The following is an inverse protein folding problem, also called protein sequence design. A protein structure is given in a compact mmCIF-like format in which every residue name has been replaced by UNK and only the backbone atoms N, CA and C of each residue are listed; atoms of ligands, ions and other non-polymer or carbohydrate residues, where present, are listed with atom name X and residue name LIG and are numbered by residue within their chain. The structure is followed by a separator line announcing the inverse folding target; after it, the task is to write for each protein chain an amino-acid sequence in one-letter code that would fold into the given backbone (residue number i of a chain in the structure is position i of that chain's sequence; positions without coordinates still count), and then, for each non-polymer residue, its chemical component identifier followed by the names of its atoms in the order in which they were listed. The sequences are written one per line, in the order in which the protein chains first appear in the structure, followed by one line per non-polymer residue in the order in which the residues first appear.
data_IF_238284616390
#
_entry.id   IF_238284616390
#
_cell.length_a   1.000
_cell.length_b   1.000
_cell.length_c   1.000
_cell.angle_alpha   90.00
_cell.angle_beta   90.00
_cell.angle_gamma   90.00
#
_symmetry.space_group_name_H-M   'P 1'
#
loop_
_entity.id
_entity.type
_entity.pdbx_description
1 polymer ?
#
# COMPACT_ATOMS: atom_id res chain seq x y z
N UNK A 1 -29.16 -11.49 6.37
CA UNK A 1 -27.37 -11.73 6.46
C UNK A 1 -26.83 -10.31 6.17
N UNK A 2 -26.57 -9.37 6.65
CA UNK A 2 -26.34 -8.41 6.38
C UNK A 2 -24.39 -8.19 6.49
N UNK A 3 -24.21 -6.81 5.78
CA UNK A 3 -22.59 -6.82 5.20
C UNK A 3 -22.21 -6.06 6.34
N UNK A 4 -21.14 -6.63 6.93
CA UNK A 4 -20.47 -5.65 8.05
C UNK A 4 -19.74 -4.25 7.92
N UNK A 5 -19.94 -3.93 6.63
CA UNK A 5 -19.16 -2.70 6.60
C UNK A 5 -20.56 -1.80 6.60
N UNK A 6 -21.66 -2.04 6.95
CA UNK A 6 -22.46 -0.73 7.23
C UNK A 6 -21.95 0.11 8.50
N UNK A 7 -20.93 0.84 8.16
CA UNK A 7 -20.47 2.60 8.51
C UNK A 7 -21.64 3.45 8.50
N UNK A 8 -22.04 4.23 9.47
CA UNK A 8 -23.56 4.66 8.94
C UNK A 8 -22.78 5.98 7.87
N UNK A 9 -23.94 6.16 7.09
CA UNK A 9 -23.71 6.89 5.83
C UNK A 9 -23.67 8.41 6.21
N UNK A 10 -22.44 8.83 5.68
CA UNK A 10 -22.13 10.53 6.36
C UNK A 10 -23.06 11.59 5.86
N UNK A 11 -23.47 12.42 6.80
CA UNK A 11 -25.18 13.25 6.80
C UNK A 11 -24.01 14.83 6.95
N UNK A 12 -24.84 15.50 6.27
CA UNK A 12 -24.97 16.75 6.62
C UNK A 12 -24.11 17.09 7.79
N UNK A 13 -25.41 17.23 8.45
CA UNK A 13 -25.20 17.82 10.41
C UNK A 13 -24.05 16.68 10.60
N UNK A 14 -23.36 15.42 10.24
CA UNK A 14 -22.26 15.01 10.66
C UNK A 14 -20.93 15.49 10.35
N UNK A 15 -21.18 15.70 8.95
CA UNK A 15 -19.89 16.30 8.16
C UNK A 15 -19.61 17.91 8.68
N UNK A 16 -21.04 18.72 9.15
CA UNK A 16 -20.44 19.86 9.77
C UNK A 16 -19.71 20.02 10.83
N UNK A 17 -20.63 18.85 11.28
CA UNK A 17 -19.36 18.55 13.18
C UNK A 17 -18.07 18.20 12.86
N UNK A 18 -18.07 17.22 12.09
CA UNK A 18 -16.00 17.01 11.72
C UNK A 18 -15.24 18.16 11.33
N UNK A 19 -16.32 19.06 10.27
CA UNK A 19 -15.25 20.60 9.91
C UNK A 19 -15.09 20.85 10.62
N UNK A 20 -16.25 21.59 11.91
CA UNK A 20 -15.38 22.41 12.66
C UNK A 20 -14.32 22.02 13.50
N UNK A 21 -14.26 20.74 13.88
CA UNK A 21 -12.87 20.25 14.60
C UNK A 21 -11.75 20.28 13.57
N UNK A 22 -11.51 20.42 12.97
CA UNK A 22 -10.58 20.41 12.03
C UNK A 22 -9.72 21.91 12.43
N UNK A 23 -8.81 21.34 12.35
CA UNK A 23 -7.70 23.15 12.64
C UNK A 23 -7.57 23.89 11.20
N UNK A 24 -7.79 24.27 10.78
CA UNK A 24 -7.72 24.28 9.34
C UNK A 24 -8.90 25.26 8.57
N UNK A 25 -8.97 26.34 7.95
CA UNK A 25 -10.03 27.41 7.00
C UNK A 25 -10.96 26.02 6.53
N UNK A 26 -12.25 26.24 6.62
CA UNK A 26 -13.38 25.60 5.43
C UNK A 26 -13.61 26.73 4.98
N UNK A 27 -13.93 26.37 4.14
CA UNK A 27 -14.27 26.91 2.81
C UNK A 27 -16.01 26.63 2.56
N UNK A 28 -16.48 27.31 1.50
CA UNK A 28 -17.71 26.80 1.32
C UNK A 28 -17.58 25.86 0.50
N UNK A 29 -18.06 24.65 0.76
CA UNK A 29 -18.41 23.08 0.29
C UNK A 29 -18.67 23.74 -1.41
N UNK A 30 -18.24 22.70 -1.87
CA UNK A 30 -18.41 22.07 -3.30
C UNK A 30 -19.72 21.95 -3.65
N UNK A 31 -20.40 22.51 -4.92
CA UNK A 31 -21.58 22.37 -5.48
C UNK A 31 -21.59 20.84 -6.07
N UNK A 32 -22.76 20.18 -6.92
CA UNK A 32 -22.65 19.41 -7.53
C UNK A 32 -21.92 19.31 -8.85
N UNK A 33 -21.77 20.61 -9.74
CA UNK A 33 -21.55 20.96 -10.70
C UNK A 33 -19.89 20.93 -10.52
N UNK A 34 -19.43 21.53 -9.49
CA UNK A 34 -17.96 21.72 -9.08
C UNK A 34 -17.28 19.87 -8.87
N UNK A 35 -18.17 19.21 -8.13
CA UNK A 35 -18.16 17.98 -7.62
C UNK A 35 -17.78 17.16 -9.18
N UNK A 36 -18.85 17.51 -10.19
CA UNK A 36 -18.82 16.68 -11.11
C UNK A 36 -17.53 16.87 -12.45
N UNK A 37 -17.52 18.14 -11.90
CA UNK A 37 -16.19 18.60 -13.05
C UNK A 37 -14.53 18.46 -12.32
N UNK A 38 -14.41 18.14 -11.04
CA UNK A 38 -13.63 17.21 -10.54
C UNK A 38 -13.30 15.73 -10.93
N UNK A 39 -14.63 15.33 -10.61
CA UNK A 39 -14.89 13.98 -11.26
C UNK A 39 -14.35 13.39 -12.93
N UNK A 40 -14.65 14.47 -13.75
CA UNK A 40 -14.66 14.38 -14.89
C UNK A 40 -13.01 14.73 -15.49
N UNK A 41 -12.70 15.54 -14.71
CA UNK A 41 -11.33 15.65 -15.04
C UNK A 41 -10.38 14.89 -14.72
N UNK A 42 -10.30 14.43 -13.80
CA UNK A 42 -9.59 13.46 -13.03
C UNK A 42 -9.72 12.11 -13.28
N UNK A 43 -11.00 11.62 -13.79
CA UNK A 43 -11.62 10.03 -14.30
C UNK A 43 -11.65 9.40 -12.86
N UNK A 44 -12.11 9.98 -12.24
CA UNK A 44 -12.41 8.75 -10.76
C UNK A 44 -13.66 9.61 -10.20
N UNK A 45 -14.29 8.84 -9.09
CA UNK A 45 -15.97 9.79 -8.80
C UNK A 45 -15.32 9.53 -7.32
N UNK A 46 -15.81 10.40 -6.34
CA UNK A 46 -15.90 10.27 -5.05
C UNK A 46 -16.92 9.27 -4.29
N UNK A 47 -16.70 9.14 -3.18
CA UNK A 47 -17.47 8.28 -2.40
C UNK A 47 -18.32 8.82 -2.48
N UNK A 48 -19.61 8.45 -1.89
CA UNK A 48 -20.65 9.02 -1.32
C UNK A 48 -20.61 10.09 -0.18
N UNK A 49 -20.12 9.52 1.12
CA UNK A 49 -19.82 9.88 2.50
C UNK A 49 -18.97 10.96 2.02
N UNK A 50 -17.91 11.02 1.05
CA UNK A 50 -16.73 12.49 0.72
C UNK A 50 -17.21 13.47 -0.19
N UNK A 51 -18.56 13.15 -1.08
CA UNK A 51 -19.14 14.14 -1.62
C UNK A 51 -20.05 15.12 -0.23
N UNK A 52 -21.04 13.95 0.23
CA UNK A 52 -21.41 14.62 1.49
C UNK A 52 -20.58 15.81 2.28
N UNK A 53 -19.92 15.16 2.52
CA UNK A 53 -18.09 15.75 3.73
C UNK A 53 -17.75 17.20 2.99
N UNK A 54 -17.45 17.36 1.50
CA UNK A 54 -16.86 18.14 0.41
C UNK A 54 -18.14 19.22 0.26
N UNK A 55 -19.19 18.82 0.34
CA UNK A 55 -20.18 19.55 0.23
C UNK A 55 -20.74 20.42 0.87
N UNK A 56 -20.62 19.43 2.17
CA UNK A 56 -20.82 20.35 3.42
C UNK A 56 -20.13 21.76 4.06
N UNK A 57 -18.60 21.81 3.48
CA UNK A 57 -17.84 22.24 3.55
C UNK A 57 -16.58 21.84 2.97
N UNK A 58 -15.66 22.99 2.51
CA UNK A 58 -14.38 22.49 1.76
C UNK A 58 -12.79 23.10 2.66
N UNK A 59 -12.44 22.08 3.28
CA UNK A 59 -11.41 22.48 3.84
C UNK A 59 -9.91 22.53 3.08
N UNK A 60 -9.65 24.04 3.74
CA UNK A 60 -8.46 24.92 2.80
C UNK A 60 -7.19 24.59 3.75
N UNK A 61 -5.85 24.17 3.10
CA UNK A 61 -4.81 24.12 3.96
C UNK A 61 -3.85 23.12 3.48
N UNK A 62 -3.04 23.11 4.78
CA UNK A 62 -2.07 21.69 4.42
C UNK A 62 -2.79 20.47 4.97
N UNK A 63 -2.03 19.36 4.24
CA UNK A 63 -2.86 18.36 4.16
C UNK A 63 -4.12 17.95 3.33
N UNK A 64 -4.51 18.96 3.07
CA UNK A 64 -5.90 19.08 2.44
C UNK A 64 -5.80 19.43 0.71
N UNK A 65 -6.48 18.74 -0.28
CA UNK A 65 -5.92 19.12 -1.71
C UNK A 65 -7.60 20.02 -1.91
N UNK A 66 -6.68 21.11 -2.68
CA UNK A 66 -7.70 22.43 -2.92
C UNK A 66 -8.19 21.85 -4.01
N UNK A 67 -9.48 21.22 -3.96
CA UNK A 67 -10.17 21.00 -5.26
C UNK A 67 -11.06 22.20 -6.39
N UNK A 68 -11.19 23.28 -5.97
CA UNK A 68 -11.51 24.20 -6.63
C UNK A 68 -10.27 25.18 -7.50
N UNK A 69 -9.18 25.17 -6.87
CA UNK A 69 -8.14 26.01 -7.04
C UNK A 69 -6.70 25.48 -7.17
N UNK A 70 -7.02 24.51 -6.61
CA UNK A 70 -5.63 23.59 -6.81
C UNK A 70 -5.09 23.79 -8.06
N UNK A 71 -3.23 23.29 -8.39
CA UNK A 71 -2.86 23.23 -9.22
C UNK A 71 -3.22 21.53 -9.66
N UNK A 72 -3.32 21.51 -11.17
CA UNK A 72 -3.70 20.41 -11.66
C UNK A 72 -2.88 18.88 -11.60
N UNK A 73 -1.43 19.46 -12.08
CA UNK A 73 -0.40 18.58 -11.47
C UNK A 73 -0.04 18.21 -10.17
N UNK A 74 -0.27 19.15 -9.52
CA UNK A 74 0.07 18.40 -7.80
C UNK A 74 -1.68 17.70 -7.34
N UNK A 75 -2.33 17.75 -7.72
CA UNK A 75 -3.74 17.06 -7.78
C UNK A 75 -3.54 15.65 -8.38
N UNK A 76 -3.33 15.45 -9.70
CA UNK A 76 -2.73 14.47 -10.00
C UNK A 76 -1.41 13.81 -9.28
N UNK A 77 -0.89 14.44 -9.31
CA UNK A 77 0.22 13.81 -8.74
C UNK A 77 -0.29 13.31 -6.70
N UNK A 78 -1.06 13.66 -6.51
CA UNK A 78 -1.55 13.61 -5.12
C UNK A 78 -2.37 12.18 -5.46
N UNK A 79 -3.31 11.74 -6.67
CA UNK A 79 -4.14 10.66 -7.10
C UNK A 79 -3.48 9.73 -7.38
N UNK A 80 -2.16 10.12 -7.82
CA UNK A 80 -1.38 9.23 -8.74
C UNK A 80 -0.98 8.52 -7.53
N UNK A 81 -0.31 9.12 -6.24
CA UNK A 81 0.72 8.68 -5.07
C UNK A 81 0.69 7.29 -4.57
N UNK A 82 -0.75 7.25 -4.30
CA UNK A 82 -0.85 5.52 -3.73
C UNK A 82 -1.02 4.28 -4.72
N UNK A 83 -1.34 4.63 -6.16
CA UNK A 83 -0.79 3.92 -7.30
C UNK A 83 0.53 3.52 -7.11
N UNK A 84 1.38 4.80 -7.23
CA UNK A 84 2.53 4.87 -7.60
C UNK A 84 3.23 3.70 -6.61
N UNK A 85 3.01 4.43 -5.13
CA UNK A 85 3.36 3.89 -4.05
C UNK A 85 3.29 2.06 -4.23
N UNK A 86 1.69 1.81 -4.42
CA UNK A 86 1.51 0.33 -4.36
C UNK A 86 2.38 -0.33 -5.68
N UNK A 87 2.60 0.48 -6.80
CA UNK A 87 3.07 0.22 -7.98
C UNK A 87 5.26 0.08 -7.85
N UNK A 88 5.67 0.65 -6.87
CA UNK A 88 6.72 0.72 -6.31
C UNK A 88 7.35 -0.27 -5.23
N UNK A 89 6.48 -0.21 -4.40
CA UNK A 89 6.07 -1.56 -3.55
C UNK A 89 6.43 -3.33 -4.18
N UNK A 90 5.55 -3.05 -5.39
CA UNK A 90 5.26 -4.26 -6.01
C UNK A 90 6.74 -4.75 -6.90
N UNK A 91 7.21 -3.55 -7.71
CA UNK A 91 8.30 -3.72 -8.32
C UNK A 91 9.75 -3.85 -7.41
N UNK A 92 9.53 -3.53 -6.31
CA UNK A 92 10.91 -3.61 -5.77
C UNK A 92 10.22 -4.77 -4.47
N UNK A 93 9.79 -5.54 -4.76
CA UNK A 93 9.53 -7.16 -3.62
C UNK A 93 8.92 -6.48 -2.58
N UNK A 94 8.45 -5.44 -1.65
CA UNK A 94 7.95 -5.36 -0.64
C UNK A 94 6.73 -5.20 -0.39
N UNK A 95 5.80 -5.22 -1.31
CA UNK A 95 4.26 -5.70 -1.45
C UNK A 95 4.25 -7.80 -1.00
N UNK A 96 5.25 -8.41 -2.10
CA UNK A 96 4.87 -9.98 -1.56
C UNK A 96 5.68 -10.48 -0.45
N UNK A 97 6.42 -9.76 -0.02
CA UNK A 97 7.02 -9.94 1.55
C UNK A 97 5.58 -9.17 2.17
N UNK A 98 5.03 -8.49 2.29
CA UNK A 98 3.75 -8.15 2.85
C UNK A 98 2.44 -9.10 2.85
N UNK A 99 2.03 -9.74 1.88
CA UNK A 99 1.25 -10.66 1.38
C UNK A 99 1.83 -11.91 1.89
N UNK A 100 2.82 -12.33 2.29
CA UNK A 100 3.14 -13.71 2.98
C UNK A 100 2.72 -13.19 4.28
N UNK A 101 3.30 -12.21 4.81
CA UNK A 101 3.12 -12.31 6.55
C UNK A 101 1.81 -11.72 6.94
N UNK A 102 1.11 -11.54 6.08
CA UNK A 102 -0.35 -11.36 6.01
C UNK A 102 -1.22 -12.43 6.06
N UNK A 103 -0.50 -13.70 5.40
CA UNK A 103 -1.21 -14.68 4.79
C UNK A 103 -2.19 -14.74 3.58
N UNK A 104 -2.22 -13.79 2.98
CA UNK A 104 -2.64 -13.53 1.72
C UNK A 104 -1.33 -14.33 0.61
N UNK A 105 -0.81 -14.56 0.55
CA UNK A 105 0.37 -15.13 -0.38
C UNK A 105 0.78 -16.38 0.64
N UNK A 106 1.28 -17.24 0.01
CA UNK A 106 1.64 -19.06 0.53
C UNK A 106 2.85 -18.16 0.31
N UNK A 107 3.80 -18.61 1.50
CA UNK A 107 5.34 -18.24 1.63
C UNK A 107 5.96 -19.00 0.85
N UNK A 108 6.01 -20.37 -0.16
CA UNK A 108 6.80 -20.92 -0.76
C UNK A 108 6.67 -19.89 -2.04
N UNK A 109 5.36 -19.79 -2.81
CA UNK A 109 4.92 -18.89 -3.66
C UNK A 109 5.93 -17.38 -3.58
N UNK A 110 5.11 -17.15 -2.46
CA UNK A 110 6.26 -15.86 -2.11
C UNK A 110 7.39 -15.59 -2.16
N UNK A 111 7.92 -16.79 -1.88
CA UNK A 111 10.06 -16.94 -1.98
C UNK A 111 9.99 -16.86 -3.47
N UNK A 112 9.41 -17.77 -4.06
CA UNK A 112 9.70 -18.14 -5.49
C UNK A 112 9.65 -16.67 -6.26
N UNK A 113 8.65 -15.97 -5.78
CA UNK A 113 8.05 -14.46 -6.61
C UNK A 113 9.30 -13.72 -6.72
N UNK A 114 9.96 -13.21 -5.15
CA UNK A 114 11.22 -12.44 -4.55
C UNK A 114 12.55 -13.18 -5.17
N UNK A 115 12.26 -14.13 -5.00
CA UNK A 115 13.92 -14.98 -5.70
C UNK A 115 14.01 -14.54 -7.65
N UNK A 116 12.66 -15.09 -7.90
CA UNK A 116 12.84 -15.16 -9.48
C UNK A 116 12.75 -13.43 -10.80
N UNK A 117 11.81 -12.89 -9.79
CA UNK A 117 11.31 -11.18 -10.26
C UNK A 117 12.27 -10.22 -9.00
N UNK A 118 11.92 -10.22 -7.91
CA UNK A 118 12.51 -9.58 -6.81
C UNK A 118 14.00 -9.19 -6.95
N UNK A 119 14.87 -10.78 -6.84
CA UNK A 119 16.04 -10.39 -6.65
C UNK A 119 17.01 -9.99 -7.42
N UNK A 120 16.99 -9.70 -8.91
CA UNK A 120 17.96 -9.36 -10.05
C UNK A 120 17.16 -7.34 -9.73
N UNK A 121 16.15 -7.39 -9.48
CA UNK A 121 15.87 -5.55 -9.74
C UNK A 121 16.07 -5.52 -8.33
N UNK A 122 16.38 -6.10 -7.32
CA UNK A 122 17.21 -5.19 -5.84
C UNK A 122 18.61 -5.07 -6.06
N UNK A 123 19.08 -5.94 -7.36
CA UNK A 123 20.63 -5.77 -7.45
C UNK A 123 21.03 -6.85 -6.50
N UNK A 124 20.26 -7.81 -6.13
CA UNK A 124 21.16 -9.22 -5.36
C UNK A 124 21.78 -8.74 -4.15
N UNK A 125 20.64 -7.76 -3.13
CA UNK A 125 21.25 -7.69 -2.03
C UNK A 125 20.94 -8.82 -0.73
N UNK A 126 22.32 -8.92 -0.30
CA UNK A 126 22.40 -10.01 0.78
C UNK A 126 21.58 -10.12 1.67
N UNK A 127 20.58 -9.26 1.87
CA UNK A 127 19.91 -9.55 3.13
C UNK A 127 18.78 -9.78 2.68
N UNK A 128 18.29 -10.57 1.52
CA UNK A 128 17.62 -11.36 1.14
C UNK A 128 18.08 -12.35 0.81
N UNK A 129 19.20 -13.27 1.21
CA UNK A 129 19.74 -14.46 1.07
C UNK A 129 19.22 -15.46 2.07
N UNK A 130 19.06 -15.42 3.80
CA UNK A 130 18.43 -16.14 3.85
C UNK A 130 16.54 -16.86 3.62
N UNK A 131 16.11 -15.47 3.32
CA UNK A 131 14.42 -15.92 2.62
C UNK A 131 14.72 -16.77 0.91
N UNK A 132 15.64 -16.33 0.47
CA UNK A 132 15.79 -17.61 -0.98
C UNK A 132 16.38 -19.04 -0.49
N UNK A 133 17.26 -18.64 0.85
CA UNK A 133 17.72 -20.03 1.05
C UNK A 133 16.37 -20.80 1.66
N UNK A 134 15.82 -20.40 2.63
CA UNK A 134 14.72 -21.03 2.84
C UNK A 134 13.74 -21.46 1.90
N UNK A 135 13.50 -20.55 0.68
CA UNK A 135 12.43 -20.85 -0.41
C UNK A 135 13.20 -22.05 -0.96
N UNK A 136 14.63 -22.23 -1.43
CA UNK A 136 15.43 -23.38 -1.64
C UNK A 136 15.23 -24.42 -1.46
N UNK A 137 15.16 -24.90 0.16
CA UNK A 137 15.27 -25.93 1.26
C UNK A 137 14.03 -26.32 1.23
N UNK A 138 13.15 -25.65 0.86
CA UNK A 138 11.36 -26.22 0.79
C UNK A 138 11.32 -26.67 -0.43
N UNK A 139 11.81 -26.16 -1.61
CA UNK A 139 12.04 -26.76 -2.87
C UNK A 139 12.45 -28.39 -2.87
N UNK A 140 13.69 -28.04 -2.07
CA UNK A 140 14.68 -29.73 -2.02
C UNK A 140 13.86 -30.50 -1.23
N UNK A 141 13.71 -30.33 -0.36
CA UNK A 141 12.62 -30.59 0.70
C UNK A 141 12.48 -32.08 0.73
N UNK A 142 12.53 -33.05 1.23
CA UNK A 142 12.62 -34.86 1.23
C UNK A 142 11.93 -35.40 2.81
N UNK A 143 11.28 -36.70 2.37
CA UNK A 143 10.85 -37.00 3.71
C UNK A 143 11.81 -37.43 4.59
N UNK A 144 13.32 -37.32 3.79
CA UNK A 144 14.31 -38.42 4.77
C UNK A 144 15.00 -37.33 5.63
N UNK A 145 14.88 -36.26 5.60
CA UNK A 145 15.04 -34.78 6.21
C UNK A 145 14.94 -35.24 7.71
N UNK A 146 13.67 -36.08 7.93
CA UNK A 146 13.12 -36.03 9.59
C UNK A 146 12.39 -34.90 10.06
N UNK A 147 12.04 -33.63 9.53
CA UNK A 147 11.23 -32.97 9.91
C UNK A 147 10.47 -32.10 8.32
N UNK A 148 8.88 -31.30 9.39
CA UNK A 148 7.98 -31.33 8.42
C UNK A 148 8.59 -30.13 7.36
N UNK A 149 7.99 -30.39 6.48
CA UNK A 149 8.09 -29.10 5.49
C UNK A 149 7.26 -27.82 5.40
N UNK A 150 6.65 -28.17 6.53
CA UNK A 150 6.05 -26.66 6.97
C UNK A 150 6.76 -25.63 7.54
N UNK A 151 7.67 -26.67 8.41
CA UNK A 151 9.36 -25.57 8.85
C UNK A 151 9.95 -24.44 8.58
N UNK A 152 9.95 -24.97 7.10
CA UNK A 152 10.69 -23.89 5.90
C UNK A 152 9.75 -22.75 5.53
N UNK A 153 8.33 -22.99 5.47
CA UNK A 153 7.22 -22.07 5.65
C UNK A 153 7.54 -20.88 6.45
N UNK A 154 7.31 -21.54 7.69
CA UNK A 154 7.40 -20.52 8.71
C UNK A 154 8.56 -20.07 9.34
N UNK A 155 9.91 -20.29 8.48
CA UNK A 155 10.84 -19.81 8.24
C UNK A 155 11.09 -18.64 7.50
N UNK A 156 10.34 -19.11 6.44
CA UNK A 156 10.23 -17.66 5.04
C UNK A 156 9.51 -16.77 5.79
N UNK A 157 8.27 -16.77 6.11
CA UNK A 157 7.15 -16.02 6.96
C UNK A 157 8.41 -15.23 7.97
N UNK A 158 9.29 -15.47 9.06
CA UNK A 158 9.77 -14.86 9.84
C UNK A 158 10.95 -14.35 8.92
N UNK A 159 11.78 -14.50 7.86
CA UNK A 159 12.55 -13.81 7.36
C UNK A 159 11.95 -12.73 6.98
N UNK A 160 10.57 -13.14 6.03
CA UNK A 160 9.83 -12.02 5.64
C UNK A 160 9.36 -10.66 5.99
N UNK A 161 8.68 -10.92 7.25
CA UNK A 161 8.64 -10.07 8.94
C UNK A 161 10.05 -9.20 9.35
N UNK A 162 11.04 -9.75 8.98
CA UNK A 162 11.93 -9.35 9.65
C UNK A 162 13.10 -8.20 8.36
N UNK A 163 12.58 -8.29 7.58
CA UNK A 163 12.93 -7.77 6.21
C UNK A 163 12.11 -6.17 6.33
N UNK A 164 10.94 -6.65 6.52
CA UNK A 164 9.44 -5.73 6.48
C UNK A 164 10.06 -4.63 7.68
N UNK A 165 10.46 -5.06 8.69
CA UNK A 165 11.01 -4.38 10.20
C UNK A 165 12.29 -3.44 9.76
N UNK A 166 13.18 -3.92 8.51
CA UNK A 166 14.26 -3.30 8.42
C UNK A 166 14.12 -1.86 6.99
N UNK A 167 15.06 -1.03 6.85
CA UNK A 167 14.81 -0.39 5.72
C UNK A 167 14.99 -0.73 4.40
N UNK A 168 14.03 -0.28 3.35
CA UNK A 168 13.11 -0.76 2.28
C UNK A 168 13.95 0.01 1.51
N UNK A 169 14.48 -0.16 -0.13
CA UNK A 169 14.56 -1.38 -0.50
C UNK A 169 16.09 -1.41 -0.08
N UNK A 170 16.64 -3.03 0.07
CA UNK A 170 17.33 -2.89 1.05
C UNK A 170 18.47 -2.30 -0.25
N UNK A 171 19.98 -1.95 0.89
CA UNK A 171 21.03 -1.68 -0.48
C UNK A 171 21.54 -2.73 -1.15
N UNK A 172 21.96 -2.54 -2.20
CA UNK A 172 22.93 -3.57 -2.83
C UNK A 172 24.32 -3.96 -1.48
N UNK A 173 24.43 -5.34 -1.69
CA UNK A 173 25.73 -5.77 -1.05
C UNK A 173 26.86 -5.12 -1.35
N UNK A 174 27.85 -4.64 -0.66
CA UNK A 174 29.01 -3.91 -1.24
C UNK A 174 29.77 -5.12 -1.88
N UNK A 175 29.81 -5.32 -2.96
CA UNK A 175 30.99 -6.19 -3.96
C UNK A 175 32.05 -5.41 -4.33
N UNK A 176 32.55 -4.78 -3.10
CA UNK A 176 33.75 -4.39 -3.37
C UNK A 176 35.16 -5.07 -3.05
N UNK A 177 35.71 -5.99 -4.06
CA UNK A 177 36.60 -6.67 -4.01
C UNK A 177 36.93 -7.02 -5.90
N UNK A 178 37.37 -6.30 -6.53
CA UNK A 178 38.35 -6.89 -7.97
C UNK A 178 39.76 -6.30 -7.69
#
# INVERSE_FOLDING_TARGET
MADPRSTASMTYERAGVLLSRLPVRIDLGLSDAEIAAVEERFGFRFADDHRVFLQAGLPAGPGWPDWRNGDPEDLRGRLDWPREGVLFDVGHGFWWLRLIVGGSLNAYRGGLLIWHEGWDLLGRPDVLQPLIGWTSEYEDWTESWGMPRETFTERIITEARSLLDGPWPPTKGTNENV
#
